data_IF_742618746893
#
_entry.id   IF_742618746893
#
_cell.length_a   1.000
_cell.length_b   1.000
_cell.length_c   1.000
_cell.angle_alpha   90.00
_cell.angle_beta   90.00
_cell.angle_gamma   90.00
#
_symmetry.space_group_name_H-M   'P 1'
#
loop_
_entity.id
_entity.type
_entity.pdbx_description
1 polymer ?
#
# COMPACT_ATOMS: atom_id res chain seq x y z
N UNK A 1 15.07 17.16 9.92
CA UNK A 1 14.76 16.94 8.36
C UNK A 1 14.05 16.57 7.78
N UNK A 2 13.17 17.18 6.96
CA UNK A 2 12.40 16.14 6.52
C UNK A 2 13.06 15.67 5.12
N UNK A 3 13.17 14.04 5.50
CA UNK A 3 13.47 13.43 3.75
C UNK A 3 12.23 14.17 2.65
N UNK A 4 12.84 14.65 1.95
CA UNK A 4 11.93 15.15 0.65
C UNK A 4 12.14 14.58 -0.49
N UNK A 5 11.23 13.96 -1.06
CA UNK A 5 11.76 13.22 -2.04
C UNK A 5 11.00 14.03 -3.37
N UNK A 6 11.56 14.04 -4.82
CA UNK A 6 11.40 14.65 -5.70
C UNK A 6 10.50 13.44 -6.64
N UNK A 7 9.48 13.21 -6.79
CA UNK A 7 8.79 12.16 -7.58
C UNK A 7 9.35 12.41 -9.22
N UNK A 8 10.06 10.71 -9.62
CA UNK A 8 11.13 11.02 -11.48
C UNK A 8 9.90 11.30 -12.46
N UNK A 9 8.42 10.98 -12.41
CA UNK A 9 8.12 10.71 -13.56
C UNK A 9 7.18 12.41 -13.35
N UNK A 10 6.48 12.93 -12.21
CA UNK A 10 6.13 14.14 -12.04
C UNK A 10 6.51 15.67 -11.74
N UNK A 11 7.69 15.25 -11.27
CA UNK A 11 8.97 16.30 -10.70
C UNK A 11 8.04 16.99 -9.08
N UNK A 12 7.54 16.53 -8.89
CA UNK A 12 6.59 16.40 -7.95
C UNK A 12 7.31 16.55 -6.32
N UNK A 13 7.23 17.22 -5.69
CA UNK A 13 8.00 16.88 -4.04
C UNK A 13 6.36 16.14 -3.21
N UNK A 14 7.79 15.08 -3.03
CA UNK A 14 6.89 14.18 -2.24
C UNK A 14 7.23 13.91 -0.76
N UNK A 15 6.07 13.87 0.07
CA UNK A 15 6.40 13.94 1.40
C UNK A 15 6.29 12.82 2.30
N UNK A 16 7.48 12.26 2.85
CA UNK A 16 7.45 11.10 3.76
C UNK A 16 5.84 11.17 4.64
N UNK A 17 4.62 10.14 4.80
CA UNK A 17 3.49 10.04 4.56
C UNK A 17 2.71 8.96 5.03
N UNK A 18 2.25 8.70 5.47
CA UNK A 18 1.06 7.40 5.61
C UNK A 18 -0.24 7.61 4.79
N UNK A 19 -0.58 6.33 3.98
CA UNK A 19 -2.05 6.14 3.42
C UNK A 19 -2.70 5.30 3.50
N UNK A 20 -3.82 5.29 4.07
CA UNK A 20 -4.73 4.16 3.35
C UNK A 20 -4.68 3.43 2.24
N UNK A 21 -4.35 2.29 2.26
CA UNK A 21 -5.02 1.50 1.24
C UNK A 21 -5.85 0.13 1.35
N UNK A 22 -6.47 0.07 0.41
CA UNK A 22 -7.60 -0.78 0.82
C UNK A 22 -7.10 -2.27 0.10
N UNK A 23 -7.12 -2.98 0.40
CA UNK A 23 -6.14 -4.24 0.16
C UNK A 23 -7.11 -5.47 -0.13
N UNK A 24 -7.61 -5.44 -1.18
CA UNK A 24 -8.84 -5.93 -1.40
C UNK A 24 -7.99 -7.60 -2.31
N UNK A 25 -8.80 -8.70 -1.61
CA UNK A 25 -8.46 -10.11 -2.05
C UNK A 25 -9.71 -11.12 -1.93
N UNK A 26 -10.20 -11.14 -3.39
CA UNK A 26 -11.49 -11.98 -3.48
C UNK A 26 -12.42 -11.59 -3.13
N UNK A 27 -13.11 -12.48 -2.20
CA UNK A 27 -14.42 -11.30 -1.32
C UNK A 27 -13.56 -10.70 -0.01
N UNK A 28 -12.73 -10.67 0.40
CA UNK A 28 -12.39 -10.08 1.34
C UNK A 28 -11.87 -8.61 1.26
N UNK A 29 -11.52 -7.56 1.81
CA UNK A 29 -10.91 -6.48 2.09
C UNK A 29 -10.61 -5.85 3.17
N UNK A 30 -9.44 -5.60 3.38
CA UNK A 30 -8.57 -4.76 4.62
C UNK A 30 -7.49 -3.54 4.44
N UNK A 31 -8.35 -2.41 5.08
CA UNK A 31 -7.89 -1.18 4.91
C UNK A 31 -5.94 -1.28 6.00
N UNK A 32 -5.28 -1.25 5.32
CA UNK A 32 -3.51 -0.90 5.76
C UNK A 32 -3.43 0.20 5.78
N UNK A 33 -2.15 0.62 6.72
CA UNK A 33 -1.69 1.89 6.91
C UNK A 33 -0.10 1.99 5.54
N UNK A 34 -0.43 2.30 5.10
CA UNK A 34 1.25 1.88 3.50
C UNK A 34 1.66 3.33 3.86
N UNK A 35 2.83 3.64 4.54
CA UNK A 35 3.95 4.61 4.54
C UNK A 35 4.59 4.60 3.29
N UNK A 36 4.59 5.88 2.92
CA UNK A 36 5.20 6.05 1.22
C UNK A 36 5.54 7.59 1.27
N UNK A 37 6.11 8.06 -0.04
CA UNK A 37 5.92 9.07 -0.32
C UNK A 37 4.96 9.75 -1.29
N UNK A 38 4.29 10.28 -0.96
CA UNK A 38 3.11 11.39 -1.36
C UNK A 38 2.96 12.24 -1.79
N UNK A 39 2.67 12.91 -3.20
CA UNK A 39 2.43 14.41 -3.18
C UNK A 39 1.60 14.76 -2.64
N UNK A 40 1.42 16.21 -2.58
CA UNK A 40 0.31 17.02 -1.75
C UNK A 40 -1.24 16.80 -2.71
N UNK A 41 -1.28 16.14 -3.81
CA UNK A 41 -2.33 15.54 -4.38
C UNK A 41 -2.60 14.31 -4.48
N UNK A 42 -3.50 13.96 -5.56
CA UNK A 42 -3.93 12.30 -5.50
C UNK A 42 -2.99 12.07 -6.66
N UNK A 43 -1.72 12.40 -7.00
CA UNK A 43 -0.97 11.67 -7.62
C UNK A 43 -0.11 10.27 -7.27
N UNK A 44 0.60 9.81 -8.09
CA UNK A 44 1.33 8.43 -7.38
C UNK A 44 2.45 8.83 -6.46
N UNK A 45 2.29 7.75 -5.72
CA UNK A 45 3.61 7.93 -4.46
C UNK A 45 3.83 6.73 -4.57
N UNK A 46 5.65 7.35 -3.84
CA UNK A 46 7.11 6.36 -4.19
C UNK A 46 6.33 5.39 -3.15
N UNK A 47 6.48 4.32 -3.05
CA UNK A 47 6.85 2.98 -1.73
C UNK A 47 7.90 2.40 -2.12
N UNK A 48 8.78 2.43 -0.99
CA UNK A 48 10.35 1.30 -1.11
C UNK A 48 9.63 -0.27 -0.66
N UNK A 49 10.38 -1.17 -0.91
CA UNK A 49 9.88 -2.18 -0.49
C UNK A 49 9.54 -3.09 1.20
N UNK A 50 10.03 -2.58 1.87
CA UNK A 50 9.44 -2.36 3.46
C UNK A 50 8.48 -1.48 3.41
N UNK A 51 7.90 -0.81 3.09
CA UNK A 51 6.50 -0.08 3.52
C UNK A 51 5.45 -0.69 2.70
N UNK A 52 5.72 -1.29 1.73
CA UNK A 52 5.04 -2.44 0.53
C UNK A 52 4.58 -3.82 1.56
N UNK A 53 5.91 -4.37 2.68
CA UNK A 53 5.72 -5.24 3.44
C UNK A 53 4.65 -5.62 3.76
N UNK A 54 4.14 -4.64 4.80
CA UNK A 54 2.91 -4.66 5.42
C UNK A 54 1.75 -4.96 4.87
N UNK A 55 1.37 -4.30 3.93
CA UNK A 55 0.64 -4.45 2.90
C UNK A 55 0.55 -5.54 2.10
N UNK A 56 1.62 -6.27 1.84
CA UNK A 56 1.94 -7.17 1.08
C UNK A 56 1.66 -8.69 2.37
N UNK A 57 1.67 -8.59 3.43
CA UNK A 57 1.73 -9.50 4.08
C UNK A 57 0.03 -9.51 4.52
N UNK A 58 -0.46 -8.58 4.92
CA UNK A 58 -1.90 -8.37 4.95
C UNK A 58 -2.75 -9.10 3.15
N UNK A 59 -2.12 -8.25 2.54
CA UNK A 59 -2.57 -9.11 1.43
C UNK A 59 -2.19 -10.84 0.91
N UNK A 60 -1.29 -11.66 1.54
CA UNK A 60 -1.06 -12.89 1.92
C UNK A 60 -2.15 -13.32 3.20
N UNK A 61 -2.15 -12.87 4.37
CA UNK A 61 -3.12 -13.55 5.03
C UNK A 61 -4.73 -13.33 4.79
N UNK A 62 -4.93 -12.36 3.67
CA UNK A 62 -6.41 -12.02 2.93
C UNK A 62 -6.74 -13.18 1.99
N UNK A 63 -5.47 -13.45 1.20
CA UNK A 63 -5.40 -14.45 0.55
C UNK A 63 -5.67 -15.94 0.67
N UNK A 64 -4.81 -16.11 1.94
CA UNK A 64 -5.20 -17.34 2.42
C UNK A 64 -6.31 -17.76 3.16
N UNK A 65 -7.06 -16.95 3.51
CA UNK A 65 -8.42 -16.67 4.71
C UNK A 65 -9.49 -17.25 3.23
N UNK A 66 -9.10 -15.98 2.08
CA UNK A 66 -10.53 -16.13 0.62
C UNK A 66 -10.07 -17.62 0.50
N UNK A 67 -8.87 -18.27 0.09
CA UNK A 67 -8.39 -19.54 0.02
C UNK A 67 -9.33 -20.79 0.81
N UNK A 68 -9.23 -20.42 2.44
CA UNK A 68 -9.80 -21.59 3.11
C UNK A 68 -11.35 -21.49 2.93
N UNK A 69 -11.74 -20.09 3.10
CA UNK A 69 -13.30 -20.24 2.71
C UNK A 69 -13.65 -20.65 1.36
N UNK A 70 -13.18 -20.31 0.06
CA UNK A 70 -13.65 -20.48 -0.87
C UNK A 70 -13.22 -22.35 -1.37
N UNK A 71 -12.22 -22.40 -0.93
CA UNK A 71 -11.29 -23.98 -0.65
C UNK A 71 -12.15 -24.92 0.15
N UNK A 72 -13.07 -25.04 0.38
CA UNK A 72 -13.93 -26.48 0.60
C UNK A 72 -14.92 -27.12 -0.17
N UNK A 73 -14.73 -27.66 -0.49
CA UNK A 73 -14.95 -29.14 -1.61
C UNK A 73 -16.58 -29.30 -1.16
#
# INVERSE_FOLDING_TARGET
>A
MEEARVHPTTGETLSRGTRRQTIRCGSLSREVEVPGWYPEGDGDGIHNGADLAEADRVFRELRDQDKERHGRP
#
